data_IF_915214263908
#
_entry.id   IF_915214263908
#
_cell.length_a   1.000
_cell.length_b   1.000
_cell.length_c   1.000
_cell.angle_alpha   90.00
_cell.angle_beta   90.00
_cell.angle_gamma   90.00
#
_symmetry.space_group_name_H-M   'P 1'
#
loop_
_entity.id
_entity.type
_entity.pdbx_description
1 polymer ?
#
# COMPACT_ATOMS: atom_id res chain seq x y z
N UNK A 1 4.32 8.64 -8.31
CA UNK A 1 5.90 9.41 -8.08
C UNK A 1 5.51 10.47 -9.10
N UNK A 2 6.07 11.82 -9.19
CA UNK A 2 6.76 12.58 -10.49
C UNK A 2 8.50 12.65 -10.79
N UNK A 3 8.13 12.56 -11.95
CA UNK A 3 9.70 11.95 -12.79
C UNK A 3 10.97 13.22 -12.26
N UNK A 4 10.57 13.91 -11.09
CA UNK A 4 11.44 14.95 -10.76
C UNK A 4 10.97 16.39 -10.13
N UNK A 5 11.29 17.33 -9.56
CA UNK A 5 10.59 18.81 -9.20
C UNK A 5 10.22 19.01 -10.70
N UNK A 6 10.76 19.32 -11.32
CA UNK A 6 10.13 20.15 -12.22
C UNK A 6 8.66 19.32 -13.07
N UNK A 7 8.51 18.01 -13.34
CA UNK A 7 7.49 17.89 -13.25
C UNK A 7 6.28 17.60 -12.14
N UNK A 8 6.73 17.81 -11.06
CA UNK A 8 5.92 18.19 -9.92
C UNK A 8 5.25 19.42 -9.94
N UNK A 9 6.59 20.57 -10.41
CA UNK A 9 6.15 22.12 -10.47
C UNK A 9 5.36 22.45 -11.33
N UNK A 10 5.35 21.59 -12.92
CA UNK A 10 4.24 21.32 -14.00
C UNK A 10 3.33 20.94 -13.25
N UNK A 11 3.11 19.80 -12.90
CA UNK A 11 1.65 19.04 -12.58
C UNK A 11 1.26 20.36 -11.00
N UNK A 12 1.51 21.09 -10.08
CA UNK A 12 1.05 21.70 -9.41
C UNK A 12 0.31 22.82 -9.97
N UNK A 13 1.06 24.03 -11.23
CA UNK A 13 0.45 24.62 -11.88
C UNK A 13 -0.49 24.37 -12.60
N UNK A 14 -0.39 23.34 -13.14
CA UNK A 14 -2.16 22.54 -14.20
C UNK A 14 -3.15 22.40 -13.40
N UNK A 15 -2.77 21.65 -11.86
CA UNK A 15 -3.78 21.81 -10.87
C UNK A 15 -4.52 23.13 -10.58
N UNK A 16 -3.50 24.04 -10.35
CA UNK A 16 -4.13 25.38 -9.89
C UNK A 16 -5.04 26.11 -11.07
N UNK A 17 -4.35 25.58 -12.64
CA UNK A 17 -5.28 26.36 -13.54
C UNK A 17 -6.27 25.79 -13.82
N UNK A 18 -6.44 24.84 -13.55
CA UNK A 18 -7.79 24.05 -13.72
C UNK A 18 -9.06 24.30 -12.18
N UNK A 19 -8.30 24.78 -11.03
CA UNK A 19 -9.38 24.56 -10.05
C UNK A 19 -9.36 23.87 -9.37
N UNK A 20 -8.28 22.78 -9.16
CA UNK A 20 -8.26 21.81 -8.33
C UNK A 20 -7.66 21.90 -6.66
N UNK A 21 -8.72 21.78 -5.64
CA UNK A 21 -8.55 22.01 -4.43
C UNK A 21 -7.15 20.72 -4.01
N UNK A 22 -7.26 19.99 -4.57
CA UNK A 22 -5.99 19.34 -4.03
C UNK A 22 -4.65 19.62 -5.05
N UNK A 23 -3.74 19.96 -4.80
CA UNK A 23 -2.72 20.53 -5.53
C UNK A 23 -1.09 19.15 -5.31
N UNK A 24 -1.10 18.60 -6.12
CA UNK A 24 0.32 17.24 -5.83
C UNK A 24 1.04 18.27 -5.14
N UNK A 25 1.45 16.69 -4.05
CA UNK A 25 2.78 16.93 -3.11
C UNK A 25 4.31 16.57 -3.56
N UNK A 26 4.81 17.12 -2.65
CA UNK A 26 6.15 16.61 -3.03
C UNK A 26 6.81 15.62 -2.14
N UNK A 27 6.67 14.38 -2.18
CA UNK A 27 6.52 13.86 -0.91
C UNK A 27 8.34 13.41 -0.51
N UNK A 28 9.01 13.78 -1.06
CA UNK A 28 10.73 14.43 -0.62
C UNK A 28 10.40 15.42 0.28
N UNK A 29 10.25 16.50 0.05
CA UNK A 29 10.18 18.17 0.27
C UNK A 29 9.20 18.28 1.88
N UNK A 30 8.39 17.58 1.55
CA UNK A 30 7.29 17.60 2.59
C UNK A 30 6.38 18.69 2.64
N UNK A 31 5.98 18.71 4.31
CA UNK A 31 4.88 20.23 4.50
C UNK A 31 5.86 21.19 4.05
N UNK A 32 7.01 21.62 4.92
CA UNK A 32 7.44 22.63 4.48
C UNK A 32 8.01 22.89 3.00
N UNK A 33 8.23 21.97 2.08
CA UNK A 33 8.29 22.48 1.24
C UNK A 33 6.83 23.00 0.26
N UNK A 34 6.09 22.15 0.58
CA UNK A 34 4.40 22.43 0.01
C UNK A 34 4.38 24.06 1.12
N UNK A 35 4.19 24.15 2.25
CA UNK A 35 4.31 25.27 2.49
C UNK A 35 4.80 26.84 1.83
N UNK A 36 6.16 26.54 1.32
CA UNK A 36 6.98 27.35 0.31
C UNK A 36 6.18 27.56 -0.51
N UNK A 37 5.86 26.48 -1.59
CA UNK A 37 4.98 26.71 -2.74
C UNK A 37 3.94 27.28 -3.11
N UNK A 38 3.12 27.04 -1.83
CA UNK A 38 1.62 27.61 -1.42
C UNK A 38 1.96 28.55 -1.34
N UNK A 39 3.19 29.82 -0.24
CA UNK A 39 3.09 30.78 -0.17
C UNK A 39 3.57 31.89 -1.55
N UNK A 40 4.17 31.06 -2.15
CA UNK A 40 4.54 31.79 -3.57
C UNK A 40 3.47 31.80 -4.36
N UNK A 41 2.58 30.66 -4.77
CA UNK A 41 1.71 30.71 -5.71
C UNK A 41 0.12 31.11 -5.12
N UNK A 42 -0.02 31.78 -3.84
CA UNK A 42 -1.57 32.10 -3.50
C UNK A 42 -2.03 31.53 -2.76
N UNK A 43 -2.13 30.02 -3.13
CA UNK A 43 -3.08 29.27 -2.86
C UNK A 43 -3.13 28.43 -1.43
N UNK A 44 -4.25 28.11 -1.13
CA UNK A 44 -4.28 27.28 0.28
C UNK A 44 -3.70 25.91 0.52
N UNK A 45 -2.27 25.79 0.81
CA UNK A 45 -1.72 24.57 0.72
C UNK A 45 -2.40 23.29 1.56
N UNK A 46 -3.25 22.43 1.43
CA UNK A 46 -3.66 21.62 2.39
C UNK A 46 -2.49 20.88 3.01
N UNK A 47 -2.46 20.65 4.54
CA UNK A 47 -1.48 20.56 5.17
C UNK A 47 -1.82 18.34 5.21
N UNK A 48 -0.72 17.76 4.21
CA UNK A 48 -1.25 16.34 3.92
C UNK A 48 -0.85 15.47 5.10
N UNK A 49 -1.27 15.01 5.56
CA UNK A 49 -1.35 14.19 6.97
C UNK A 49 0.50 13.21 6.07
N UNK A 50 1.35 12.98 6.60
CA UNK A 50 2.66 12.01 5.82
C UNK A 50 1.95 10.81 5.64
N UNK A 51 2.29 9.93 4.33
CA UNK A 51 1.59 8.92 4.31
C UNK A 51 3.09 7.57 4.37
N UNK A 52 2.59 6.60 4.37
CA UNK A 52 3.60 5.30 4.39
C UNK A 52 3.13 4.40 3.67
N UNK A 53 3.85 3.20 2.71
CA UNK A 53 3.67 2.50 1.95
C UNK A 53 3.52 1.30 3.66
N UNK A 54 2.15 0.51 2.83
CA UNK A 54 1.99 -0.55 3.52
C UNK A 54 1.86 -2.57 2.70
N UNK A 55 2.06 -3.02 2.89
CA UNK A 55 1.97 -4.38 2.16
C UNK A 55 0.55 -5.30 2.51
N UNK A 56 -0.20 -5.42 2.02
CA UNK A 56 -1.39 -5.84 2.20
C UNK A 56 -1.40 -7.63 1.79
N UNK A 57 -0.42 -8.32 2.39
CA UNK A 57 -0.05 -9.74 2.25
C UNK A 57 0.76 -10.05 3.48
N UNK A 58 0.79 -10.99 4.25
CA UNK A 58 2.12 -11.59 5.22
C UNK A 58 2.91 -12.41 4.84
N UNK A 59 2.62 -13.04 3.64
CA UNK A 59 2.90 -14.22 3.11
C UNK A 59 2.31 -15.63 3.30
N UNK A 60 2.54 -16.27 2.25
CA UNK A 60 2.09 -17.52 2.19
C UNK A 60 2.73 -18.59 2.80
N UNK A 61 2.67 -19.70 3.75
CA UNK A 61 3.25 -20.46 4.35
C UNK A 61 3.51 -22.14 3.63
N UNK A 62 2.69 -22.39 2.89
CA UNK A 62 2.56 -23.11 1.68
C UNK A 62 2.85 -22.01 0.06
N UNK A 63 4.07 -23.79 -0.58
CA UNK A 63 4.98 -23.62 -1.61
C UNK A 63 3.19 -24.03 -2.72
N UNK A 64 3.26 -23.42 -3.76
CA UNK A 64 2.34 -24.29 -4.72
C UNK A 64 3.37 -25.50 -5.38
N UNK A 65 2.87 -26.44 -6.25
CA UNK A 65 3.41 -27.54 -6.67
C UNK A 65 3.35 -27.16 -8.32
N UNK A 66 3.48 -25.89 -8.40
CA UNK A 66 4.64 -25.12 -9.71
C UNK A 66 5.59 -24.43 -9.42
N UNK A 67 7.21 -24.89 -10.06
CA UNK A 67 7.81 -23.90 -9.82
C UNK A 67 8.10 -23.22 -11.16
N UNK A 68 8.35 -22.04 -11.02
CA UNK A 68 8.33 -21.29 -12.63
C UNK A 68 10.25 -20.96 -12.44
N UNK A 69 10.52 -21.40 -14.04
CA UNK A 69 11.80 -21.26 -14.63
C UNK A 69 11.88 -20.20 -15.31
N UNK A 70 11.27 -19.24 -15.23
CA UNK A 70 11.23 -17.91 -16.28
C UNK A 70 12.04 -16.69 -15.95
N UNK A 71 11.87 -15.47 -16.35
CA UNK A 71 12.31 -14.26 -15.94
C UNK A 71 11.48 -14.07 -14.75
N UNK A 72 12.08 -13.52 -13.49
CA UNK A 72 11.74 -13.42 -11.73
C UNK A 72 11.52 -12.16 -11.66
N UNK A 73 10.28 -11.51 -12.55
CA UNK A 73 9.72 -10.24 -12.08
C UNK A 73 8.61 -10.36 -11.63
N UNK A 74 7.64 -9.77 -10.60
CA UNK A 74 6.28 -9.93 -10.47
C UNK A 74 5.36 -9.38 -11.42
N UNK A 75 5.86 -8.70 -12.44
CA UNK A 75 5.49 -8.16 -13.86
C UNK A 75 4.97 -9.62 -14.61
N UNK A 76 5.88 -10.30 -15.03
CA UNK A 76 6.02 -11.17 -15.89
C UNK A 76 5.06 -12.30 -15.16
N UNK A 77 5.72 -12.68 -14.27
CA UNK A 77 4.90 -13.62 -13.30
C UNK A 77 3.49 -13.74 -13.34
N UNK A 78 2.81 -12.38 -12.70
CA UNK A 78 1.63 -12.15 -13.20
C UNK A 78 0.75 -12.28 -14.52
N UNK A 79 1.33 -11.95 -15.36
CA UNK A 79 1.26 -11.72 -17.17
C UNK A 79 0.94 -13.41 -17.27
N UNK A 80 2.21 -14.40 -17.13
CA UNK A 80 1.97 -15.88 -17.25
C UNK A 80 0.55 -16.49 -16.09
N UNK A 81 0.41 -15.76 -15.34
CA UNK A 81 -0.66 -16.45 -14.49
C UNK A 81 -0.03 -17.28 -13.35
N UNK A 82 1.44 -16.89 -12.88
CA UNK A 82 1.89 -18.17 -12.17
C UNK A 82 2.17 -17.35 -10.65
N UNK A 83 2.65 -18.09 -9.83
CA UNK A 83 2.69 -18.48 -8.23
C UNK A 83 3.29 -19.75 -7.96
N UNK A 84 5.21 -19.35 -7.25
CA UNK A 84 5.61 -20.19 -6.40
C UNK A 84 4.47 -19.99 -5.05
N UNK A 85 3.64 -19.68 -4.76
CA UNK A 85 3.21 -19.79 -3.13
C UNK A 85 1.61 -19.93 -3.75
N UNK A 86 0.92 -21.14 -3.05
CA UNK A 86 -0.26 -21.55 -2.82
C UNK A 86 -1.59 -20.37 -3.18
N UNK A 87 -1.35 -19.45 -2.61
CA UNK A 87 -2.14 -18.24 -2.78
C UNK A 87 -2.13 -17.09 -3.95
N UNK A 88 -3.72 -17.24 -4.72
CA UNK A 88 -3.49 -16.54 -5.77
C UNK A 88 -3.60 -15.00 -6.04
N UNK A 89 -3.89 -14.83 -4.53
CA UNK A 89 -3.96 -13.10 -4.09
C UNK A 89 -2.27 -12.80 -3.82
N UNK A 90 -1.43 -13.18 -3.28
CA UNK A 90 -0.12 -12.90 -2.91
C UNK A 90 0.48 -12.50 -3.66
N UNK A 91 1.61 -11.89 -2.13
CA UNK A 91 2.71 -11.57 -3.15
C UNK A 91 3.90 -12.45 -3.79
N UNK A 92 4.17 -12.44 -5.07
CA UNK A 92 4.86 -12.88 -5.92
C UNK A 92 6.61 -13.07 -5.32
N UNK A 93 6.96 -11.94 -4.35
CA UNK A 93 8.73 -12.06 -3.80
C UNK A 93 9.14 -11.76 -4.94
N UNK A 94 8.95 -11.27 -6.07
CA UNK A 94 10.47 -11.23 -7.06
C UNK A 94 11.21 -9.70 -6.70
N UNK A 95 10.11 -9.11 -5.87
CA UNK A 95 10.92 -7.54 -6.00
C UNK A 95 10.70 -6.33 -6.37
N UNK A 96 9.79 -6.45 -7.46
CA UNK A 96 10.01 -5.01 -8.28
C UNK A 96 9.36 -3.66 -7.69
N UNK A 97 8.54 -4.07 -6.54
CA UNK A 97 8.09 -3.06 -5.72
C UNK A 97 10.04 -2.32 -4.93
N UNK A 98 10.90 -3.24 -4.65
CA UNK A 98 12.18 -2.86 -4.17
C UNK A 98 13.15 -1.90 -5.41
N UNK A 99 12.90 -3.02 -6.23
CA UNK A 99 13.71 -2.15 -7.70
C UNK A 99 13.41 -0.99 -7.52
N UNK A 100 11.74 -0.34 -7.85
CA UNK A 100 11.22 0.70 -8.19
C UNK A 100 11.25 1.66 -6.51
N UNK A 101 11.94 1.16 -5.56
CA UNK A 101 12.48 2.20 -4.42
C UNK A 101 13.00 3.10 -4.64
N UNK A 102 13.12 4.40 -5.09
CA UNK A 102 14.50 5.29 -5.04
C UNK A 102 14.90 5.35 -3.78
N UNK A 103 14.26 4.82 -2.41
CA UNK A 103 14.84 5.65 -1.20
C UNK A 103 15.31 4.44 -0.61
N UNK A 104 15.39 3.34 -0.96
CA UNK A 104 15.71 2.11 -0.27
C UNK A 104 14.55 1.23 1.11
N UNK A 105 13.81 2.11 0.94
CA UNK A 105 13.01 2.11 2.32
C UNK A 105 12.08 0.28 2.26
N UNK A 106 12.70 -0.11 1.14
CA UNK A 106 12.00 -1.97 1.12
C UNK A 106 12.66 -2.56 0.71
N UNK A 107 12.89 -3.70 1.65
CA UNK A 107 13.59 -5.26 1.45
C UNK A 107 12.96 -6.22 1.80
N UNK A 108 12.98 -7.26 0.82
CA UNK A 108 12.10 -8.15 0.64
C UNK A 108 12.68 -8.72 2.42
N UNK A 109 11.71 -9.05 3.19
CA UNK A 109 11.65 -10.14 4.20
C UNK A 109 12.53 -11.44 4.02
N UNK A 110 12.77 -11.68 5.36
CA UNK A 110 13.04 -13.63 5.25
C UNK A 110 11.62 -14.38 5.10
N UNK A 111 10.54 -13.96 5.16
CA UNK A 111 8.94 -15.08 4.87
C UNK A 111 8.77 -14.39 3.29
N UNK A 112 9.90 -13.58 2.29
CA UNK A 112 9.66 -13.48 1.04
C UNK A 112 8.70 -12.30 0.87
N UNK A 113 8.55 -11.64 1.68
CA UNK A 113 7.66 -10.94 1.57
C UNK A 113 7.87 -9.40 1.71
N UNK A 114 7.71 -8.34 0.95
CA UNK A 114 8.23 -6.70 1.27
C UNK A 114 8.10 -6.09 2.67
N UNK A 115 9.13 -5.77 3.06
CA UNK A 115 9.24 -5.21 4.65
C UNK A 115 9.67 -3.63 3.92
N UNK A 116 8.77 -2.93 4.54
CA UNK A 116 8.96 -1.13 4.11
C UNK A 116 9.31 -0.46 5.94
N UNK A 117 10.43 -0.29 5.59
CA UNK A 117 10.69 1.19 6.48
C UNK A 117 10.26 1.94 6.75
N UNK A 118 9.28 2.82 7.51
CA UNK A 118 8.71 3.55 7.89
C UNK A 118 9.62 4.98 7.92
N UNK A 119 10.60 4.54 8.44
CA UNK A 119 11.63 5.53 9.12
C UNK A 119 12.00 6.42 7.80
N UNK A 120 12.41 5.88 6.91
CA UNK A 120 13.11 5.83 5.11
C UNK A 120 12.09 6.15 4.30
N UNK A 121 10.53 5.60 4.23
CA UNK A 121 9.79 5.21 3.26
C UNK A 121 9.06 7.39 3.39
N UNK A 122 9.06 7.80 2.10
CA UNK A 122 7.98 9.09 2.05
C UNK A 122 7.02 9.22 1.17
N UNK A 123 6.61 8.15 1.30
CA UNK A 123 5.33 7.83 0.51
C UNK A 123 4.87 8.22 -1.32
N UNK A 124 5.92 8.12 -1.64
CA UNK A 124 5.68 8.63 -2.77
C UNK A 124 4.81 7.66 -4.25
N UNK A 125 4.42 6.35 -3.42
CA UNK A 125 3.31 5.80 -4.13
C UNK A 125 4.89 5.11 -5.47
N UNK A 126 5.36 5.03 -5.56
CA UNK A 126 6.26 4.21 -7.07
C UNK A 126 5.78 2.20 -6.54
N UNK A 127 6.52 2.19 -5.35
CA UNK A 127 5.92 0.24 -4.93
C UNK A 127 4.66 0.38 -5.29
N UNK A 128 3.50 1.25 -5.19
CA UNK A 128 2.32 1.20 -5.30
C UNK A 128 2.06 0.97 -6.60
N UNK A 129 2.44 1.69 -7.68
CA UNK A 129 2.58 1.38 -9.14
C UNK A 129 2.98 0.39 -9.85
N UNK A 130 4.64 -0.29 -8.83
CA UNK A 130 5.20 -1.16 -9.63
C UNK A 130 4.82 -2.69 -8.92
N UNK A 131 3.66 -2.50 -8.21
CA UNK A 131 2.81 -3.85 -7.74
C UNK A 131 1.68 -4.37 -8.90
N UNK A 132 2.17 -5.62 -9.81
CA UNK A 132 1.25 -5.79 -10.40
C UNK A 132 -0.29 -6.92 -9.43
N UNK A 133 -0.20 -6.99 -8.30
CA UNK A 133 -1.02 -7.55 -7.76
C UNK A 133 -1.94 -6.25 -6.91
N UNK A 134 -1.50 -5.02 -6.76
CA UNK A 134 -2.03 -3.99 -6.01
C UNK A 134 -1.69 -4.38 -4.54
N UNK A 135 -1.12 -4.98 -4.46
CA UNK A 135 -0.84 -5.59 -2.63
C UNK A 135 -0.55 -4.27 -1.76
N UNK A 136 0.25 -2.87 -2.33
CA UNK A 136 0.98 -2.07 -1.44
C UNK A 136 0.05 -0.47 -2.04
N UNK A 137 -0.38 -0.20 -0.83
CA UNK A 137 -1.13 0.81 -0.12
C UNK A 137 -0.37 1.99 0.48
N UNK A 138 -0.57 3.07 -0.09
CA UNK A 138 -0.43 4.34 1.08
C UNK A 138 -1.34 4.56 2.22
N UNK A 139 -0.83 4.39 3.46
CA UNK A 139 -1.55 4.95 4.93
C UNK A 139 -0.72 5.81 5.58
N UNK A 140 -2.30 6.52 6.35
CA UNK A 140 -1.64 7.47 6.81
C UNK A 140 -0.45 6.95 8.24
N UNK A 141 0.59 8.50 8.44
CA UNK A 141 1.61 7.73 9.74
C UNK A 141 0.87 8.54 10.57
N UNK A 142 0.40 7.66 11.70
CA UNK A 142 -0.63 7.73 12.91
C UNK A 142 0.44 8.24 13.67
N UNK A 143 0.13 8.13 15.08
CA UNK A 143 0.88 9.27 16.09
C UNK A 143 1.61 7.64 16.67
N UNK A 144 3.22 7.92 16.86
CA UNK A 144 3.40 7.06 17.24
C UNK A 144 4.30 5.76 15.39
N UNK A 145 3.61 6.41 14.75
CA UNK A 145 4.04 5.55 13.48
C UNK A 145 2.74 4.26 13.22
N UNK A 146 1.91 4.14 13.69
CA UNK A 146 0.76 3.46 14.63
C UNK A 146 -0.02 3.35 12.80
N UNK A 147 -0.11 2.09 12.35
CA UNK A 147 -0.82 1.74 11.06
C UNK A 147 -1.94 0.83 11.83
N UNK A 148 -2.85 0.68 11.41
CA UNK A 148 -3.82 -0.99 11.36
C UNK A 148 -4.99 -0.51 9.68
N UNK A 149 -4.32 -1.93 9.35
CA UNK A 149 -4.84 -2.20 8.15
C UNK A 149 -4.76 -3.79 8.00
N UNK A 150 -5.73 -4.25 7.48
CA UNK A 150 -5.89 -6.06 6.99
C UNK A 150 -4.90 -6.18 5.76
N UNK A 151 -3.76 -6.73 6.60
CA UNK A 151 -2.39 -7.45 5.83
C UNK A 151 -2.86 -8.98 4.61
N UNK A 152 -4.36 -8.40 3.91
CA UNK A 152 -4.76 -9.70 3.47
C UNK A 152 -5.46 -9.16 1.71
N UNK A 153 -5.48 -9.81 0.91
CA UNK A 153 -6.17 -9.57 -0.10
C UNK A 153 -7.14 -10.89 -0.51
N UNK A 154 -6.51 -11.62 -0.21
CA UNK A 154 -7.93 -12.81 -0.73
C UNK A 154 -8.87 -12.95 -0.78
N UNK A 155 -9.75 -12.77 -2.16
CA UNK A 155 -11.27 -12.87 -2.59
C UNK A 155 -11.61 -14.11 -2.35
N UNK A 156 -11.20 -15.01 -1.77
CA UNK A 156 -11.47 -16.59 -1.78
C UNK A 156 -12.39 -16.46 -0.40
N UNK A 157 -13.10 -17.35 -0.71
CA UNK A 157 -14.30 -17.82 0.50
C UNK A 157 -13.62 -18.71 1.70
N UNK A 158 -13.73 -18.12 2.95
CA UNK A 158 -12.96 -18.21 3.95
C UNK A 158 -11.83 -19.79 4.37
N UNK A 159 -13.01 -20.84 3.83
CA UNK A 159 -12.38 -22.30 3.68
C UNK A 159 -11.37 -22.41 2.67
N UNK A 160 -11.71 -21.84 1.73
CA UNK A 160 -10.86 -21.74 0.46
C UNK A 160 -9.10 -21.27 0.77
N UNK A 161 -9.68 -19.68 1.38
CA UNK A 161 -9.04 -19.32 1.70
C UNK A 161 -7.60 -19.51 3.10
N UNK A 162 -8.16 -20.76 3.67
CA UNK A 162 -7.91 -21.10 4.95
C UNK A 162 -6.64 -22.27 4.62
N UNK A 163 -7.02 -22.93 3.66
CA UNK A 163 -6.30 -23.82 2.37
C UNK A 163 -5.19 -23.81 1.78
N UNK A 164 -5.27 -22.40 1.66
CA UNK A 164 -3.84 -21.77 0.90
C UNK A 164 -3.40 -20.33 1.54
N UNK A 165 -3.34 -20.25 2.56
CA UNK A 165 -2.79 -19.21 3.67
C UNK A 165 -3.29 -19.52 5.15
N UNK A 166 -2.31 -19.77 5.91
CA UNK A 166 -3.00 -19.99 7.30
C UNK A 166 -3.07 -18.84 8.00
N UNK A 167 -2.31 -17.25 7.77
CA UNK A 167 -2.74 -16.33 8.21
C UNK A 167 -4.11 -15.29 7.05
N UNK A 168 -4.55 -16.04 6.18
CA UNK A 168 -5.65 -15.32 5.29
C UNK A 168 -6.89 -14.71 6.13
N UNK A 169 -7.35 -13.33 6.03
CA UNK A 169 -8.66 -13.09 6.24
C UNK A 169 -9.71 -13.84 5.64
N UNK A 170 -10.35 -14.50 6.63
CA UNK A 170 -11.96 -15.43 6.30
C UNK A 170 -13.03 -14.98 5.42
N UNK A 171 -13.27 -13.47 6.42
CA UNK A 171 -14.03 -12.50 5.86
C UNK A 171 -15.00 -12.87 6.83
N UNK A 172 -14.94 -13.23 8.15
CA UNK A 172 -15.73 -13.03 9.30
C UNK A 172 -16.77 -12.02 9.44
N UNK A 173 -16.25 -10.81 8.88
CA UNK A 173 -16.47 -9.45 9.84
C UNK A 173 -17.00 -9.22 11.57
N UNK A 174 -16.05 -9.66 12.03
CA UNK A 174 -15.86 -10.20 13.33
C UNK A 174 -15.20 -8.48 13.45
N UNK A 175 -14.33 -8.01 13.01
CA UNK A 175 -13.57 -7.01 13.16
C UNK A 175 -14.30 -5.42 13.00
N UNK A 176 -15.12 -5.75 11.77
CA UNK A 176 -16.29 -4.60 11.28
C UNK A 176 -17.18 -4.62 12.64
N UNK A 177 -17.72 -5.82 12.78
CA UNK A 177 -18.64 -5.91 14.39
C UNK A 177 -18.24 -4.75 15.10
N UNK A 178 -17.04 -4.62 16.14
CA UNK A 178 -16.29 -4.53 16.96
C UNK A 178 -16.29 -2.72 16.68
N UNK A 179 -15.54 -2.60 15.48
CA UNK A 179 -15.33 -1.21 14.77
C UNK A 179 -16.79 0.01 15.19
N UNK A 180 -16.52 0.57 16.52
CA UNK A 180 -17.37 1.68 17.04
C UNK A 180 -17.43 3.16 16.07
N UNK A 181 -16.70 2.93 15.03
CA UNK A 181 -16.73 4.10 14.24
C UNK A 181 -17.30 3.80 12.28
N UNK A 182 -17.43 2.18 12.19
CA UNK A 182 -17.97 2.06 11.19
C UNK A 182 -16.78 1.73 9.98
N UNK A 183 -15.50 2.07 10.39
CA UNK A 183 -14.37 2.11 9.96
C UNK A 183 -14.31 0.64 8.69
N UNK A 184 -14.44 -0.22 9.00
CA UNK A 184 -14.62 -1.57 8.64
C UNK A 184 -15.75 -2.13 7.56
N UNK A 185 -15.07 -2.78 6.55
CA UNK A 185 -15.97 -3.01 5.14
C UNK A 185 -15.49 -4.59 5.42
N UNK A 186 -16.36 -5.72 4.76
CA UNK A 186 -16.16 -6.66 4.54
C UNK A 186 -16.78 -7.16 3.19
N UNK A 187 -15.83 -6.86 1.95
CA UNK A 187 -16.16 -7.00 0.64
C UNK A 187 -15.46 -8.48 0.11
N UNK A 188 -15.82 -9.22 -0.70
CA UNK A 188 -15.12 -10.79 -1.70
C UNK A 188 -14.70 -11.20 -0.32
N UNK A 189 -15.42 -11.53 0.87
CA UNK A 189 -14.61 -12.33 1.73
C UNK A 189 -13.28 -11.80 2.37
N UNK A 190 -13.24 -10.26 2.15
CA UNK A 190 -11.85 -9.83 2.77
C UNK A 190 -11.90 -8.75 3.10
N UNK A 191 -11.33 -8.24 4.22
CA UNK A 191 -12.00 -6.96 5.14
C UNK A 191 -10.93 -5.87 4.63
N UNK A 192 -11.96 -4.94 4.68
CA UNK A 192 -10.96 -3.81 3.96
C UNK A 192 -10.96 -2.31 5.63
N UNK A 193 -9.97 -1.60 5.97
CA UNK A 193 -10.33 -0.54 6.99
C UNK A 193 -9.76 0.91 5.95
N UNK A 194 -11.02 1.91 6.45
CA UNK A 194 -10.71 2.81 5.78
C UNK A 194 -9.91 3.89 7.12
N UNK A 195 -8.98 4.51 6.51
CA UNK A 195 -8.33 5.04 6.77
C UNK A 195 -8.47 6.54 7.53
N UNK A 196 -9.58 6.94 6.87
CA UNK A 196 -10.04 8.22 7.37
C UNK A 196 -10.83 7.88 8.23
N UNK A 197 -11.92 6.66 8.47
CA UNK A 197 -12.61 6.99 9.41
C UNK A 197 -11.89 6.04 10.45
N UNK A 198 -11.09 5.18 10.41
CA UNK A 198 -9.96 4.93 11.19
C UNK A 198 -9.42 5.59 12.75
N UNK A 199 -9.65 5.68 13.79
CA UNK A 199 -9.35 6.21 14.80
C UNK A 199 -8.08 5.05 15.51
N UNK A 200 -7.78 4.50 15.65
CA UNK A 200 -6.81 3.56 15.50
C UNK A 200 -6.80 3.07 16.98
N UNK A 201 -7.90 3.18 17.21
CA UNK A 201 -8.58 2.37 18.42
C UNK A 201 -7.97 0.78 18.76
N UNK A 202 -7.73 0.33 17.96
CA UNK A 202 -7.47 -1.30 17.97
C UNK A 202 -8.00 -2.37 18.23
N UNK A 203 -9.16 -1.96 18.66
CA UNK A 203 -10.39 -2.70 19.18
C UNK A 203 -10.62 -4.49 18.08
N UNK A 204 -10.21 -4.12 17.01
CA UNK A 204 -10.63 -5.29 15.83
C UNK A 204 -9.07 -5.81 15.63
N UNK A 205 -8.00 -5.57 16.72
CA UNK A 205 -7.01 -6.45 16.43
C UNK A 205 -6.67 -7.31 17.48
#
# INVERSE_FOLDING_TARGET
GFAGCQALAEAIVKAIDNGEKDIPQCPVGGAEVMKQCSALLGVDGAEQKPRVAVVRCQGCNLSSAVSYDGLRTCAVMNTCGTSEGACGYGCLGCGDCVSACSFNGIKIGENGIPSIDSSVCVGCGSCVKACPRHLIELRYKGVRDRRVYVACSNHDKGAAAMKVCDTSCIGCGKCARECPFGAITVEGAVAYIDQDKCRLCRKCV
#
